data_IF_576025819927
#
_entry.id   IF_576025819927
#
_cell.length_a   1.000
_cell.length_b   1.000
_cell.length_c   1.000
_cell.angle_alpha   90.00
_cell.angle_beta   90.00
_cell.angle_gamma   90.00
#
_symmetry.space_group_name_H-M   'P 1'
#
loop_
_entity.id
_entity.type
_entity.pdbx_description
1 polymer ?
#
# COMPACT_ATOMS: atom_id res chain seq x y z
N UNK A 1 -29.20 -21.80 25.26
CA UNK A 1 -29.11 -20.48 26.09
C UNK A 1 -27.75 -19.96 25.29
N UNK A 2 -28.06 -19.55 24.38
CA UNK A 2 -27.24 -18.15 23.37
C UNK A 2 -26.52 -17.58 24.20
N UNK A 3 -25.29 -16.91 24.73
CA UNK A 3 -25.05 -16.04 24.99
C UNK A 3 -24.37 -15.18 23.67
N UNK A 4 -25.65 -14.41 22.22
CA UNK A 4 -24.85 -13.37 21.87
C UNK A 4 -24.13 -12.57 22.42
N UNK A 5 -22.91 -12.23 22.39
CA UNK A 5 -22.50 -11.39 23.05
C UNK A 5 -21.53 -10.22 21.53
N UNK A 6 -22.41 -9.34 21.01
CA UNK A 6 -22.18 -8.35 20.08
C UNK A 6 -20.90 -7.63 20.43
N UNK A 7 -20.04 -8.47 20.24
CA UNK A 7 -18.63 -7.30 20.23
C UNK A 7 -18.79 -5.91 19.47
N UNK A 8 -19.16 -5.16 20.46
CA UNK A 8 -19.31 -3.51 19.30
C UNK A 8 -17.56 -3.88 18.48
N UNK A 9 -17.54 -3.41 17.45
CA UNK A 9 -16.49 -3.65 16.41
C UNK A 9 -15.13 -2.49 16.75
N UNK A 10 -15.59 -2.03 17.67
CA UNK A 10 -14.68 -0.66 18.51
C UNK A 10 -14.34 0.34 17.42
N UNK A 11 -15.64 0.44 16.60
CA UNK A 11 -15.35 1.34 15.67
C UNK A 11 -15.94 2.55 15.72
N UNK A 12 -15.48 3.81 16.03
CA UNK A 12 -15.60 4.97 16.92
C UNK A 12 -15.55 6.66 16.00
N UNK A 13 -16.64 7.30 15.90
CA UNK A 13 -16.47 8.56 14.94
C UNK A 13 -17.10 8.44 13.82
N UNK A 14 -17.38 9.96 13.34
CA UNK A 14 -18.64 10.30 12.49
C UNK A 14 -17.12 10.34 11.05
N UNK A 15 -17.53 9.84 10.16
CA UNK A 15 -16.53 10.25 8.64
C UNK A 15 -17.44 11.00 7.67
N UNK A 16 -16.94 11.66 7.30
CA UNK A 16 -17.79 12.03 5.57
C UNK A 16 -18.36 11.01 4.37
N UNK A 17 -18.39 10.27 4.12
CA UNK A 17 -18.54 9.52 3.26
C UNK A 17 -19.20 9.73 1.61
N UNK A 18 -18.91 9.17 0.38
CA UNK A 18 -19.18 9.31 -0.45
C UNK A 18 -20.88 8.46 -0.73
N UNK A 19 -21.98 8.78 -1.46
CA UNK A 19 -23.45 8.15 -1.61
C UNK A 19 -23.37 7.78 -2.79
N UNK A 20 -23.16 6.20 -3.02
CA UNK A 20 -22.95 5.34 -4.14
C UNK A 20 -24.05 5.75 -5.33
N UNK A 21 -25.19 5.83 -4.64
CA UNK A 21 -25.91 5.01 -5.87
C UNK A 21 -26.29 6.81 -5.94
N UNK A 22 -26.19 7.77 -5.71
CA UNK A 22 -26.16 9.24 -5.86
C UNK A 22 -25.13 9.62 -6.75
N UNK A 23 -23.88 9.05 -6.70
CA UNK A 23 -23.29 9.76 -7.80
C UNK A 23 -23.09 9.12 -8.75
N UNK A 24 -23.14 9.92 -9.56
CA UNK A 24 -22.69 10.23 -11.51
C UNK A 24 -21.20 10.14 -11.78
N UNK A 25 -21.16 10.16 -13.01
CA UNK A 25 -19.52 10.46 -13.39
C UNK A 25 -19.60 11.80 -13.66
N UNK A 26 -20.15 12.67 -13.92
CA UNK A 26 -20.13 14.11 -13.44
C UNK A 26 -19.41 14.63 -12.28
N UNK A 27 -19.57 13.96 -11.12
CA UNK A 27 -19.87 14.31 -9.64
C UNK A 27 -18.19 13.68 -9.98
N UNK A 28 -17.33 13.03 -10.42
CA UNK A 28 -16.35 12.72 -10.27
C UNK A 28 -15.11 13.27 -11.35
N UNK A 29 -15.40 14.46 -12.19
CA UNK A 29 -14.38 15.28 -12.76
C UNK A 29 -13.52 15.68 -11.26
N UNK A 30 -12.15 16.33 -11.90
CA UNK A 30 -10.87 17.19 -11.62
C UNK A 30 -11.73 18.57 -11.66
N UNK A 31 -11.41 19.65 -10.32
CA UNK A 31 -11.65 21.03 -10.69
C UNK A 31 -10.07 21.53 -11.42
N UNK A 32 -9.75 22.43 -11.38
CA UNK A 32 -9.01 23.38 -12.26
C UNK A 32 -7.73 23.53 -11.32
N UNK A 33 -8.05 23.01 -10.01
CA UNK A 33 -6.82 22.86 -9.24
C UNK A 33 -6.33 21.16 -8.68
N UNK A 34 -6.75 20.11 -10.10
CA UNK A 34 -6.56 18.99 -9.65
C UNK A 34 -6.58 18.05 -8.18
N UNK A 35 -7.98 18.80 -7.86
CA UNK A 35 -8.87 18.23 -6.97
C UNK A 35 -10.38 17.50 -7.21
N UNK A 36 -10.87 17.02 -6.89
CA UNK A 36 -11.83 16.50 -6.89
C UNK A 36 -13.66 17.44 -6.58
N UNK A 37 -14.05 18.08 -7.10
CA UNK A 37 -15.23 19.28 -6.24
C UNK A 37 -16.06 18.66 -5.47
N UNK A 38 -15.84 18.55 -4.37
CA UNK A 38 -16.26 18.08 -3.16
C UNK A 38 -17.25 18.85 -2.76
N UNK A 39 -17.79 19.99 -3.29
CA UNK A 39 -18.96 20.35 -3.62
C UNK A 39 -20.05 20.13 -3.99
N UNK A 40 -20.03 19.83 -5.38
CA UNK A 40 -21.24 18.99 -6.09
C UNK A 40 -21.29 17.24 -5.94
N UNK A 41 -20.43 16.79 -4.64
CA UNK A 41 -20.29 15.17 -4.71
C UNK A 41 -21.93 14.82 -3.52
N UNK A 42 -22.66 13.82 -3.69
CA UNK A 42 -23.20 13.07 -2.86
C UNK A 42 -22.96 13.18 -1.42
N UNK A 43 -22.41 13.55 -0.79
CA UNK A 43 -21.82 13.31 0.71
C UNK A 43 -22.74 13.08 1.66
N UNK A 44 -22.76 12.09 2.49
CA UNK A 44 -23.37 12.13 4.32
C UNK A 44 -22.36 11.59 5.05
N UNK A 45 -22.86 11.99 6.27
CA UNK A 45 -21.97 11.92 7.52
C UNK A 45 -22.30 10.31 8.02
N UNK A 46 -21.26 9.44 7.73
CA UNK A 46 -21.66 7.92 8.35
C UNK A 46 -21.16 7.85 9.91
N UNK A 47 -21.94 7.63 10.39
CA UNK A 47 -21.69 7.28 11.98
C UNK A 47 -20.57 6.08 12.58
N UNK A 48 -19.70 5.61 12.79
CA UNK A 48 -19.36 4.23 12.34
C UNK A 48 -19.73 3.20 13.64
N UNK A 49 -19.91 4.15 14.96
CA UNK A 49 -20.74 3.68 15.68
C UNK A 49 -22.08 2.79 15.73
N UNK A 50 -22.32 3.11 15.12
CA UNK A 50 -23.95 2.54 14.33
C UNK A 50 -23.58 1.07 13.13
N UNK A 51 -22.21 1.32 13.35
CA UNK A 51 -22.17 0.10 11.95
C UNK A 51 -22.18 -1.48 13.15
N UNK A 52 -22.35 -2.27 12.48
CA UNK A 52 -22.64 -3.89 13.02
C UNK A 52 -22.19 -4.98 11.97
N UNK A 53 -22.22 -6.23 12.11
CA UNK A 53 -21.48 -7.12 11.26
C UNK A 53 -22.91 -7.12 9.91
N UNK A 54 -24.08 -7.32 10.27
CA UNK A 54 -25.13 -6.87 9.16
C UNK A 54 -24.95 -5.80 7.91
N UNK A 55 -24.23 -4.94 8.45
CA UNK A 55 -24.51 -3.52 7.60
C UNK A 55 -22.62 -2.90 7.35
N UNK A 56 -22.14 -3.58 8.05
CA UNK A 56 -20.66 -3.50 7.28
C UNK A 56 -19.98 -3.64 5.63
N UNK A 57 -20.96 -4.53 4.94
CA UNK A 57 -20.68 -5.23 3.90
C UNK A 57 -21.14 -3.38 3.09
N UNK A 58 -21.97 -2.78 3.28
CA UNK A 58 -22.65 -1.89 2.85
C UNK A 58 -21.95 -0.59 2.83
N UNK A 59 -20.42 -0.32 3.57
CA UNK A 59 -19.53 0.03 3.37
C UNK A 59 -18.52 0.16 3.05
N UNK A 60 -17.33 0.59 2.38
CA UNK A 60 -16.12 0.37 2.01
C UNK A 60 -15.32 1.56 2.08
N UNK A 61 -13.96 1.32 2.59
CA UNK A 61 -12.93 2.24 2.12
C UNK A 61 -12.06 2.23 1.21
N UNK A 62 -12.17 3.29 0.36
CA UNK A 62 -11.19 3.28 -1.17
C UNK A 62 -10.32 3.91 -0.92
N UNK A 63 -8.79 2.71 -1.36
CA UNK A 63 -7.32 3.30 -1.28
C UNK A 63 -7.42 3.34 -2.76
N UNK A 64 -7.56 4.59 -3.37
CA UNK A 64 -7.39 5.25 -4.39
C UNK A 64 -5.73 5.77 -4.55
N UNK A 65 -5.32 5.67 -5.61
CA UNK A 65 -4.22 6.27 -6.07
C UNK A 65 -3.77 6.75 -7.42
N UNK A 66 -3.16 7.87 -7.79
CA UNK A 66 -3.31 8.33 -9.13
C UNK A 66 -4.27 9.22 -10.32
N UNK A 67 -4.76 9.60 -10.83
CA UNK A 67 -5.71 9.54 -11.75
C UNK A 67 -5.10 10.80 -12.71
N UNK A 68 -6.20 10.93 -13.47
CA UNK A 68 -5.56 11.30 -14.71
C UNK A 68 -5.13 13.38 -15.12
N UNK A 69 -4.70 13.75 -16.08
CA UNK A 69 -4.81 14.88 -15.76
C UNK A 69 -6.19 16.22 -15.26
N UNK A 70 -5.75 17.11 -14.51
CA UNK A 70 -6.80 17.99 -13.81
C UNK A 70 -7.69 18.10 -14.92
N UNK A 71 -8.64 17.92 -16.04
CA UNK A 71 -9.98 18.37 -16.97
C UNK A 71 -10.57 17.24 -17.08
N UNK A 72 -10.15 15.76 -16.39
CA UNK A 72 -11.25 14.61 -16.73
C UNK A 72 -11.58 14.14 -16.08
N UNK A 73 -12.45 13.07 -15.65
CA UNK A 73 -13.23 12.26 -15.08
C UNK A 73 -12.00 11.56 -13.98
N UNK A 74 -11.75 11.16 -13.06
CA UNK A 74 -11.40 10.23 -12.27
C UNK A 74 -11.51 8.96 -12.19
N UNK A 75 -10.77 8.28 -13.42
CA UNK A 75 -11.05 6.61 -14.00
C UNK A 75 -11.24 6.06 -12.57
N UNK A 76 -10.29 5.98 -11.49
CA UNK A 76 -9.91 4.54 -10.66
C UNK A 76 -11.24 5.15 -9.43
N UNK A 77 -11.44 6.31 -9.51
CA UNK A 77 -13.09 6.32 -8.78
C UNK A 77 -13.83 6.04 -9.49
N UNK A 78 -14.20 6.35 -10.92
CA UNK A 78 -15.19 5.86 -11.58
C UNK A 78 -15.31 3.97 -11.18
N UNK A 79 -13.97 3.32 -11.75
CA UNK A 79 -13.96 2.18 -10.98
C UNK A 79 -14.66 1.65 -9.57
N UNK A 80 -14.17 2.23 -8.86
CA UNK A 80 -14.26 2.21 -7.46
C UNK A 80 -15.73 2.15 -7.25
N UNK A 81 -16.81 3.35 -8.04
CA UNK A 81 -18.29 3.28 -7.83
C UNK A 81 -18.51 2.24 -8.45
N UNK A 82 -18.52 2.41 -9.76
CA UNK A 82 -19.05 0.67 -10.24
C UNK A 82 -19.03 -0.23 -9.52
N UNK A 83 -17.54 -0.63 -9.32
CA UNK A 83 -17.57 -1.88 -8.55
C UNK A 83 -18.40 -1.50 -7.21
N UNK A 84 -18.69 -0.92 -6.43
CA UNK A 84 -19.28 -0.09 -5.77
C UNK A 84 -21.30 -0.42 -5.27
N UNK A 85 -21.28 0.08 -6.52
CA UNK A 85 -22.73 -0.88 -7.01
C UNK A 85 -23.12 -1.86 -7.38
N UNK A 86 -22.09 -2.90 -7.91
CA UNK A 86 -22.27 -3.77 -8.25
C UNK A 86 -21.70 -4.79 -7.34
N UNK A 87 -22.01 -4.01 -6.01
CA UNK A 87 -21.36 -5.40 -4.64
C UNK A 87 -22.30 -4.62 -3.62
N UNK A 88 -23.32 -3.79 -4.12
CA UNK A 88 -24.17 -2.97 -3.15
C UNK A 88 -23.97 -2.47 -2.09
N UNK A 89 -22.67 -1.60 -2.20
CA UNK A 89 -22.15 -1.02 -1.37
C UNK A 89 -22.51 0.79 -1.40
N UNK A 90 -23.47 0.87 -0.10
CA UNK A 90 -23.98 2.18 0.04
C UNK A 90 -22.93 3.48 0.12
N UNK A 91 -21.64 3.13 0.76
CA UNK A 91 -20.80 4.35 1.52
C UNK A 91 -19.43 4.05 1.03
N UNK A 92 -19.06 5.13 0.06
CA UNK A 92 -17.53 4.99 0.22
C UNK A 92 -16.84 6.22 0.98
N UNK A 93 -15.94 5.68 1.73
CA UNK A 93 -15.00 6.44 2.72
C UNK A 93 -13.84 6.93 1.93
N UNK A 94 -13.19 7.96 1.49
CA UNK A 94 -12.48 8.06 0.13
C UNK A 94 -11.45 9.39 1.18
N UNK A 95 -10.08 9.16 1.70
CA UNK A 95 -9.37 10.23 1.95
C UNK A 95 -9.54 11.61 1.77
N UNK A 96 -9.40 11.99 0.06
CA UNK A 96 -9.95 13.06 -0.07
C UNK A 96 -11.32 13.41 0.24
N UNK A 97 -11.88 12.86 0.62
CA UNK A 97 -13.45 13.33 0.69
C UNK A 97 -13.59 12.95 2.09
N UNK A 98 -13.38 12.46 3.00
CA UNK A 98 -13.64 11.77 4.61
C UNK A 98 -12.23 12.36 5.34
N UNK A 99 -11.59 13.13 5.21
CA UNK A 99 -10.71 14.25 5.63
C UNK A 99 -10.70 15.44 5.20
N UNK A 100 -11.05 16.39 6.35
CA UNK A 100 -10.84 18.11 5.89
C UNK A 100 -9.13 18.65 5.38
N UNK A 101 -9.25 18.85 4.40
CA UNK A 101 -7.53 19.54 3.97
C UNK A 101 -7.07 20.52 4.47
N UNK A 102 -8.28 21.11 5.27
CA UNK A 102 -8.33 22.28 5.30
C UNK A 102 -7.61 22.69 6.94
N UNK A 103 -7.91 21.65 7.59
CA UNK A 103 -7.04 20.97 9.03
C UNK A 103 -5.37 21.70 9.30
N UNK A 104 -5.65 22.36 10.63
CA UNK A 104 -4.23 22.67 10.98
C UNK A 104 -3.08 21.75 10.95
N UNK A 105 -1.87 21.93 10.77
CA UNK A 105 -1.45 20.57 10.47
C UNK A 105 -1.15 19.31 11.34
N UNK A 106 -1.22 19.79 13.10
CA UNK A 106 -1.23 18.76 13.93
C UNK A 106 -2.93 18.04 13.90
N UNK A 107 -4.13 19.17 13.29
CA UNK A 107 -5.07 17.97 13.51
C UNK A 107 -5.01 17.49 12.46
N UNK A 108 -5.02 17.64 11.16
CA UNK A 108 -4.45 16.90 9.77
C UNK A 108 -4.11 15.88 10.02
N UNK A 109 -2.51 15.64 10.90
CA UNK A 109 -2.02 14.32 11.47
C UNK A 109 -3.01 13.41 11.94
N UNK A 110 -3.58 13.83 13.02
CA UNK A 110 -3.91 13.41 13.95
C UNK A 110 -5.62 12.49 13.49
N UNK A 111 -6.27 14.09 11.97
CA UNK A 111 -7.33 12.61 11.15
C UNK A 111 -6.99 11.96 10.21
N UNK A 112 -5.72 12.04 9.35
CA UNK A 112 -5.08 11.25 8.32
C UNK A 112 -5.05 9.98 9.41
N UNK A 113 -4.27 9.60 10.97
CA UNK A 113 -3.67 8.79 11.61
C UNK A 113 -5.11 7.77 11.87
N UNK A 114 -6.40 9.02 11.91
CA UNK A 114 -7.38 8.50 12.56
C UNK A 114 -7.69 7.58 11.16
N UNK A 115 -7.80 8.02 10.14
CA UNK A 115 -8.44 7.35 8.86
C UNK A 115 -7.84 6.08 8.29
N UNK A 116 -6.41 6.01 8.62
CA UNK A 116 -5.56 4.93 8.08
C UNK A 116 -5.79 3.97 8.98
N UNK A 117 -6.72 4.14 10.36
CA UNK A 117 -6.88 2.57 10.96
C UNK A 117 -8.39 1.81 10.35
N UNK A 118 -9.31 3.20 9.49
CA UNK A 118 -10.61 2.47 8.63
C UNK A 118 -9.83 1.08 7.80
N UNK A 119 -8.71 1.09 7.23
CA UNK A 119 -8.37 0.15 6.20
C UNK A 119 -7.51 -1.44 7.05
N UNK A 120 -7.92 -1.50 8.59
CA UNK A 120 -8.26 -2.40 9.27
C UNK A 120 -9.66 -3.07 9.84
N UNK A 121 -10.72 -2.25 9.27
CA UNK A 121 -11.26 -2.33 10.30
C UNK A 121 -12.56 -2.32 9.20
N UNK A 122 -12.60 -2.34 8.18
CA UNK A 122 -14.10 -1.83 6.90
C UNK A 122 -13.71 -2.30 5.77
N UNK A 123 -14.48 -3.14 4.63
CA UNK A 123 -13.92 -3.56 3.72
C UNK A 123 -13.07 -2.41 2.47
N UNK A 124 -12.03 -3.32 2.08
CA UNK A 124 -11.61 -1.71 1.15
C UNK A 124 -11.63 -2.60 -0.92
N UNK A 125 -11.62 -1.06 -1.23
CA UNK A 125 -11.57 -1.08 -2.55
C UNK A 125 -10.24 -0.80 -2.72
N UNK A 126 -9.57 -1.35 -3.80
CA UNK A 126 -8.28 -0.92 -3.95
C UNK A 126 -8.08 -0.35 -5.89
N UNK A 127 -7.73 0.71 -6.02
CA UNK A 127 -7.97 1.59 -7.16
C UNK A 127 -6.75 2.08 -7.89
N UNK A 128 -5.60 1.35 -8.34
CA UNK A 128 -4.53 2.02 -8.32
C UNK A 128 -4.18 1.89 -9.62
N UNK A 129 -4.89 1.98 -10.55
CA UNK A 129 -4.30 2.17 -12.13
C UNK A 129 -3.75 3.16 -12.85
N UNK A 130 -2.68 3.13 -13.44
CA UNK A 130 -1.90 4.39 -13.61
C UNK A 130 -2.10 4.14 -15.39
N UNK A 131 -2.10 4.95 -16.25
CA UNK A 131 -2.44 5.17 -17.58
C UNK A 131 -1.15 5.19 -18.59
N UNK A 132 -0.08 5.59 -17.57
CA UNK A 132 1.29 5.63 -18.21
C UNK A 132 1.71 4.14 -17.90
N UNK A 133 3.38 3.56 -19.18
CA UNK A 133 4.05 3.03 -19.58
C UNK A 133 4.64 2.66 -17.92
N UNK A 134 4.34 3.25 -16.86
CA UNK A 134 4.84 2.62 -15.55
C UNK A 134 4.56 1.60 -15.14
N UNK A 135 5.40 1.04 -14.04
CA UNK A 135 4.86 -0.53 -13.45
C UNK A 135 4.15 -0.61 -12.94
N UNK A 136 3.37 -1.20 -12.73
CA UNK A 136 2.22 -1.48 -11.15
C UNK A 136 2.82 -1.90 -10.28
N UNK A 137 4.41 -2.36 -10.04
CA UNK A 137 4.94 -2.41 -9.28
C UNK A 137 5.36 -0.87 -8.65
N UNK A 138 5.75 -0.17 -9.32
CA UNK A 138 6.37 0.74 -8.99
C UNK A 138 5.31 1.73 -8.36
N UNK A 139 4.41 1.70 -8.68
CA UNK A 139 2.88 2.11 -7.90
C UNK A 139 2.61 1.65 -7.02
N UNK A 140 2.80 0.50 -6.36
CA UNK A 140 2.70 -0.40 -5.14
C UNK A 140 3.73 -0.32 -4.39
N UNK A 141 5.65 0.04 -5.01
CA UNK A 141 6.41 0.35 -4.13
C UNK A 141 6.71 1.40 -2.93
N UNK A 142 5.76 1.95 -3.32
CA UNK A 142 5.92 3.66 -2.83
C UNK A 142 5.79 3.52 -1.17
N UNK A 143 6.80 4.52 -0.57
CA UNK A 143 6.51 4.80 0.75
C UNK A 143 5.43 4.85 1.61
N UNK A 144 4.38 5.76 1.06
CA UNK A 144 3.27 6.22 1.90
C UNK A 144 2.35 5.32 1.86
N UNK A 145 2.35 3.98 0.94
CA UNK A 145 1.45 3.05 0.63
C UNK A 145 1.72 1.97 1.72
N UNK A 146 2.85 1.78 2.30
CA UNK A 146 2.93 0.56 2.99
C UNK A 146 2.05 0.97 4.74
N UNK A 147 2.09 1.64 4.77
CA UNK A 147 0.98 1.82 6.41
C UNK A 147 -0.69 1.38 6.12
N UNK A 148 -0.18 1.53 4.94
CA UNK A 148 -1.97 1.16 4.75
C UNK A 148 -2.15 -0.43 4.07
N UNK A 149 -1.11 -0.77 3.33
CA UNK A 149 -1.32 -1.93 3.10
C UNK A 149 -0.82 -3.15 4.28
N UNK A 150 -0.16 -2.75 5.40
CA UNK A 150 -0.07 -3.27 6.47
C UNK A 150 -1.01 -3.40 7.28
N UNK A 151 -1.81 -2.21 7.39
CA UNK A 151 -3.60 -2.19 7.80
C UNK A 151 -4.45 -3.09 7.25
N UNK A 152 -4.38 -2.74 5.81
CA UNK A 152 -5.36 -3.96 4.88
C UNK A 152 -4.85 -5.77 5.00
N UNK A 153 -3.92 -5.87 5.43
CA UNK A 153 -2.65 -7.48 5.53
C UNK A 153 -3.77 -7.46 6.49
N UNK A 154 -4.19 -6.84 7.94
CA UNK A 154 -4.67 -6.87 9.04
C UNK A 154 -6.28 -7.35 9.01
N UNK A 155 -6.61 -6.97 8.23
CA UNK A 155 -8.20 -6.81 7.86
C UNK A 155 -8.94 -7.71 7.35
N UNK A 156 -9.54 -8.26 8.33
CA UNK A 156 -10.60 -9.49 8.45
C UNK A 156 -12.14 -9.41 7.22
N UNK A 157 -11.99 -7.59 6.66
CA UNK A 157 -12.86 -7.99 5.96
C UNK A 157 -12.44 -8.06 4.52
N UNK A 158 -13.56 -8.51 3.20
CA UNK A 158 -12.90 -8.13 2.00
C UNK A 158 -11.84 -7.14 1.38
N UNK A 159 -10.85 -7.66 0.54
CA UNK A 159 -10.16 -6.32 -0.46
C UNK A 159 -10.12 -6.77 -1.58
N UNK A 160 -10.76 -5.96 -2.23
CA UNK A 160 -11.41 -5.96 -3.96
C UNK A 160 -10.69 -5.35 -4.50
N UNK A 161 -9.99 -5.49 -5.74
CA UNK A 161 -9.22 -4.66 -7.01
C UNK A 161 -10.72 -3.51 -7.79
N UNK A 162 -10.35 -2.74 -7.77
CA UNK A 162 -11.33 -2.06 -8.74
C UNK A 162 -10.35 -1.39 -9.75
N UNK A 163 -9.95 -2.32 -11.11
CA UNK A 163 -9.18 -1.75 -11.84
C UNK A 163 -10.32 -1.11 -13.05
N UNK A 164 -9.46 -0.09 -13.77
CA UNK A 164 -10.41 0.71 -15.29
C UNK A 164 -8.91 -0.54 -16.42
N UNK A 165 -7.66 -0.40 -16.15
CA UNK A 165 -7.37 -1.37 -16.83
C UNK A 165 -7.23 -3.13 -17.16
N UNK A 166 -7.46 -3.25 -17.42
CA UNK A 166 -7.62 -5.36 -18.11
C UNK A 166 -6.36 -5.58 -17.52
N UNK A 167 -4.99 -5.11 -18.17
CA UNK A 167 -3.44 -5.91 -18.15
C UNK A 167 -2.81 -4.97 -17.21
N UNK A 168 -3.11 -4.53 -16.07
CA UNK A 168 -2.45 -4.15 -14.76
C UNK A 168 -2.21 -4.56 -13.30
N UNK A 169 -3.28 -4.21 -12.55
CA UNK A 169 -3.68 -5.05 -11.26
C UNK A 169 -4.14 -6.43 -11.20
N UNK A 170 -5.12 -7.23 -12.14
CA UNK A 170 -4.93 -8.23 -12.13
C UNK A 170 -3.99 -9.40 -12.94
N UNK A 171 -3.30 -9.06 -13.07
CA UNK A 171 -2.38 -9.99 -14.04
C UNK A 171 -1.33 -10.77 -13.03
N UNK A 172 -0.71 -11.42 -13.26
CA UNK A 172 0.78 -12.47 -12.44
C UNK A 172 1.35 -11.55 -12.14
N UNK A 173 1.26 -10.21 -11.84
CA UNK A 173 2.39 -9.56 -11.41
C UNK A 173 1.68 -7.96 -11.08
N UNK A 174 -0.34 -8.10 -10.48
CA UNK A 174 -0.42 -7.17 -10.15
C UNK A 174 -0.69 -7.37 -8.82
N UNK A 175 -2.26 -6.56 -8.36
CA UNK A 175 -2.53 -6.08 -6.91
C UNK A 175 -1.63 -7.36 -5.97
N UNK A 176 -2.75 -8.57 -6.03
CA UNK A 176 -2.03 -9.63 -5.04
C UNK A 176 -0.77 -9.72 -4.95
N UNK A 177 0.16 -10.23 -6.46
CA UNK A 177 1.44 -10.38 -5.97
C UNK A 177 2.06 -9.75 -5.35
N UNK A 178 1.77 -7.63 -5.93
CA UNK A 178 3.04 -7.03 -5.67
C UNK A 178 2.44 -6.66 -3.91
N UNK A 179 1.16 -7.02 -3.51
CA UNK A 179 0.65 -6.92 -1.91
C UNK A 179 1.50 -7.84 -0.99
N UNK A 180 1.44 -9.54 -1.44
CA UNK A 180 2.14 -10.62 -0.59
C UNK A 180 3.55 -9.99 -1.24
N UNK A 181 4.65 -9.85 -2.04
CA UNK A 181 5.46 -9.38 -2.16
C UNK A 181 6.22 -8.25 -1.37
N UNK A 182 5.37 -6.90 -0.97
CA UNK A 182 5.76 -5.96 -0.37
C UNK A 182 5.75 -6.45 1.02
N UNK A 183 4.78 -7.40 1.26
CA UNK A 183 4.69 -8.15 2.91
C UNK A 183 5.63 -8.66 3.09
N UNK A 184 6.41 -9.63 2.06
CA UNK A 184 7.56 -10.56 3.19
C UNK A 184 8.48 -9.65 2.87
N UNK A 185 9.15 -8.45 1.73
CA UNK A 185 10.19 -7.92 1.20
C UNK A 185 10.52 -6.56 1.91
N UNK A 186 9.21 -6.02 2.62
CA UNK A 186 8.74 -4.74 3.19
C UNK A 186 9.47 -3.39 2.57
N UNK A 187 9.67 -2.34 3.20
CA UNK A 187 10.37 -1.27 2.89
C UNK A 187 12.02 -1.27 1.64
N UNK A 188 12.71 -2.64 2.40
CA UNK A 188 14.09 -2.97 1.64
C UNK A 188 13.97 -2.36 -0.35
N UNK A 189 13.42 -3.02 -1.08
CA UNK A 189 13.23 -2.60 -2.12
C UNK A 189 13.14 -1.18 -2.86
N UNK A 190 11.99 -0.48 -2.26
CA UNK A 190 11.73 0.45 -2.00
C UNK A 190 12.95 1.71 -1.52
N UNK A 191 13.44 1.26 -0.72
CA UNK A 191 14.80 2.19 -0.07
C UNK A 191 15.91 1.65 -1.18
N UNK A 192 16.10 0.92 -1.68
CA UNK A 192 17.18 0.39 -2.62
C UNK A 192 16.61 1.09 -3.96
N UNK A 193 15.88 0.84 -4.73
CA UNK A 193 14.87 1.45 -5.26
C UNK A 193 15.23 3.41 -5.60
N UNK A 194 15.08 3.69 -4.41
CA UNK A 194 15.21 5.01 -3.83
C UNK A 194 17.08 5.49 -3.98
N UNK A 195 17.65 4.87 -3.60
CA UNK A 195 19.36 4.87 -3.09
C UNK A 195 19.52 4.45 -5.01
N UNK A 196 19.11 3.84 -5.57
CA UNK A 196 19.65 3.75 -7.35
C UNK A 196 18.96 4.93 -8.27
N UNK A 197 18.20 5.77 -8.02
CA UNK A 197 17.07 6.89 -8.08
C UNK A 197 16.55 6.44 -9.56
N UNK A 198 15.99 4.91 -9.47
CA UNK A 198 14.57 4.53 -9.79
C UNK A 198 13.12 5.25 -9.16
N UNK A 199 13.29 5.40 -8.34
CA UNK A 199 12.17 6.08 -7.64
C UNK A 199 12.22 7.03 -6.66
N UNK A 200 11.49 8.51 -6.87
CA UNK A 200 11.39 9.95 -6.01
C UNK A 200 10.72 9.70 -4.86
N UNK A 201 11.37 10.28 -3.70
CA UNK A 201 10.60 10.67 -2.22
C UNK A 201 11.04 11.71 -2.20
N UNK A 202 9.68 12.88 -2.12
CA UNK A 202 9.95 14.14 -1.77
C UNK A 202 10.80 14.45 -0.95
N UNK A 203 10.90 13.99 0.58
CA UNK A 203 11.91 14.34 1.30
C UNK A 203 12.04 12.87 1.78
N UNK A 204 13.05 12.58 2.17
CA UNK A 204 13.58 11.00 1.99
C UNK A 204 13.92 11.33 4.02
N UNK A 205 13.81 12.19 4.94
CA UNK A 205 13.47 12.16 5.94
C UNK A 205 12.40 11.37 6.75
N UNK A 206 10.98 11.42 5.60
CA UNK A 206 9.75 10.77 6.29
C UNK A 206 9.79 9.21 6.53
N UNK A 207 11.28 8.49 5.82
CA UNK A 207 11.50 7.36 6.41
C UNK A 207 11.49 7.29 8.03
N UNK A 208 11.84 8.04 8.78
CA UNK A 208 11.82 8.29 10.44
C UNK A 208 10.13 7.88 10.64
N UNK A 209 9.41 8.09 10.28
CA UNK A 209 7.69 7.98 10.12
C UNK A 209 7.46 6.76 10.03
N UNK A 210 7.93 5.97 8.91
CA UNK A 210 7.62 4.81 8.10
C UNK A 210 8.11 3.66 8.65
N UNK A 211 9.62 3.70 9.41
CA UNK A 211 10.48 3.12 9.62
C UNK A 211 10.58 3.53 11.07
N UNK A 212 9.25 3.27 12.04
CA UNK A 212 9.49 3.77 13.63
C UNK A 212 10.21 3.21 14.23
N UNK A 213 10.80 1.81 14.14
CA UNK A 213 11.13 0.86 15.26
C UNK A 213 12.97 1.71 15.69
N UNK A 214 13.51 2.51 14.10
CA UNK A 214 14.53 3.06 13.85
C UNK A 214 14.39 4.50 14.04
N UNK A 215 13.56 4.88 14.23
CA UNK A 215 13.61 6.44 13.82
C UNK A 215 14.14 7.30 14.30
N UNK A 216 14.52 7.13 15.32
CA UNK A 216 15.74 8.08 15.93
C UNK A 216 17.28 7.98 15.25
N UNK A 217 17.62 6.74 14.90
CA UNK A 217 19.03 6.26 14.30
C UNK A 217 18.47 6.75 12.68
N UNK A 218 17.67 6.83 12.26
CA UNK A 218 17.20 7.40 10.72
C UNK A 218 17.64 8.80 10.97
N UNK A 219 16.66 9.51 12.09
CA UNK A 219 16.66 10.78 12.51
C UNK A 219 18.42 11.47 12.72
N UNK A 220 19.27 10.40 13.24
CA UNK A 220 20.65 11.36 13.64
C UNK A 220 21.63 11.01 12.37
N UNK A 221 21.20 9.74 11.61
CA UNK A 221 21.76 9.70 10.13
C UNK A 221 21.37 10.56 9.37
N UNK A 222 19.90 10.81 9.25
CA UNK A 222 19.72 12.32 7.66
C UNK A 222 20.25 13.78 8.80
N UNK A 223 20.89 13.94 9.34
CA UNK A 223 21.04 15.10 10.55
C UNK A 223 22.47 15.24 10.06
N UNK A 224 23.50 13.96 9.68
CA UNK A 224 24.45 14.12 9.80
C UNK A 224 25.73 13.28 8.36
N UNK A 225 24.86 12.94 7.68
CA UNK A 225 25.16 11.83 5.96
C UNK A 225 24.81 12.94 5.42
N UNK A 226 25.60 12.37 3.97
CA UNK A 226 24.87 12.91 2.56
C UNK A 226 23.51 11.54 2.28
N UNK A 227 22.55 12.30 1.07
CA UNK A 227 21.33 11.33 1.15
C UNK A 227 21.73 9.63 0.54
N UNK A 228 23.17 9.71 0.16
CA UNK A 228 23.21 8.37 -0.59
C UNK A 228 24.07 7.53 0.39
N UNK A 229 24.75 8.10 1.28
CA UNK A 229 25.02 7.29 2.59
C UNK A 229 23.99 8.04 4.20
N UNK A 230 23.05 8.22 3.55
CA UNK A 230 21.65 8.55 4.79
C UNK A 230 21.17 7.11 4.12
N UNK A 231 20.43 7.51 3.00
CA UNK A 231 19.92 5.68 2.06
C UNK A 231 20.24 4.49 2.93
N UNK A 232 21.53 3.92 2.16
CA UNK A 232 22.77 2.79 2.30
C UNK A 232 22.42 2.84 4.19
N UNK A 233 22.53 3.90 4.73
CA UNK A 233 22.11 3.64 6.40
C UNK A 233 20.77 3.14 6.46
N UNK A 234 19.55 3.59 5.73
CA UNK A 234 18.61 3.05 6.46
C UNK A 234 17.90 1.88 6.02
N UNK A 235 18.88 1.95 4.66
CA UNK A 235 18.93 0.02 4.17
C UNK A 235 19.31 -1.11 5.54
N UNK A 236 20.40 -0.76 5.48
CA UNK A 236 21.33 -1.36 6.50
C UNK A 236 20.61 -1.83 7.92
N UNK A 237 20.33 -0.36 8.61
CA UNK A 237 19.29 -0.49 9.82
C UNK A 237 18.08 -1.30 9.40
N UNK A 238 17.56 -1.00 8.52
CA UNK A 238 15.79 -2.04 8.51
C UNK A 238 16.33 -3.57 7.74
N UNK A 239 17.62 -4.01 7.95
CA UNK A 239 17.82 -5.20 7.22
C UNK A 239 17.54 -6.31 8.54
N UNK A 240 17.87 -6.19 9.86
CA UNK A 240 17.19 -7.24 11.00
C UNK A 240 16.26 -7.17 11.46
N UNK A 241 15.30 -6.11 10.77
CA UNK A 241 13.38 -6.35 10.71
C UNK A 241 13.20 -6.93 9.67
N UNK A 242 13.70 -7.87 8.57
CA UNK A 242 13.34 -8.52 7.22
C UNK A 242 13.40 -9.65 7.27
N UNK A 243 12.16 -10.81 7.22
CA UNK A 243 11.88 -11.95 7.22
C UNK A 243 12.80 -12.88 6.14
N UNK A 244 13.65 -13.39 6.45
CA UNK A 244 14.34 -13.84 5.58
C UNK A 244 15.56 -13.42 4.86
N UNK A 245 15.84 -14.23 3.40
CA UNK A 245 16.38 -13.46 2.36
C UNK A 245 15.78 -12.68 1.69
N UNK A 246 16.39 -11.64 1.49
CA UNK A 246 15.71 -10.45 0.48
C UNK A 246 16.53 -10.28 -1.11
N UNK A 247 15.28 -10.34 -1.93
CA UNK A 247 15.53 -10.37 -3.39
C UNK A 247 15.05 -9.57 -3.74
N UNK A 248 16.15 -8.14 -4.50
CA UNK A 248 15.65 -7.14 -4.88
C UNK A 248 16.05 -7.52 -6.88
N UNK A 249 14.96 -6.46 -7.72
CA UNK A 249 15.41 -6.86 -9.10
C UNK A 249 16.48 -6.09 -9.34
N UNK A 250 16.95 -4.61 -8.83
CA UNK A 250 17.91 -3.75 -8.82
C UNK A 250 19.55 -4.61 -8.58
N UNK A 251 20.30 -4.05 -9.72
CA UNK A 251 21.91 -4.54 -9.33
C UNK A 251 22.29 -3.58 -8.55
N UNK A 252 22.26 -3.80 -7.25
CA UNK A 252 22.77 -2.68 -6.53
C UNK A 252 24.07 -2.61 -6.28
N UNK A 253 24.89 -3.47 -6.83
CA UNK A 253 26.36 -3.67 -7.30
C UNK A 253 27.11 -2.03 -8.05
N UNK A 254 26.17 -1.74 -9.31
CA UNK A 254 26.11 -0.71 -9.79
C UNK A 254 26.61 0.85 -8.62
N UNK A 255 26.15 0.82 -7.47
CA UNK A 255 26.25 2.04 -6.49
C UNK A 255 27.38 2.07 -6.62
N UNK A 256 28.33 0.74 -6.24
CA UNK A 256 30.03 1.38 -6.44
C UNK A 256 30.94 1.52 -5.12
N UNK A 257 29.84 1.24 -3.80
CA UNK A 257 30.16 1.44 -2.44
C UNK A 257 31.51 0.28 -2.29
N UNK A 258 33.02 0.72 -2.42
CA UNK A 258 34.12 0.25 -2.04
C UNK A 258 34.34 -0.70 -0.43
N UNK A 259 33.40 0.17 0.74
CA UNK A 259 33.23 -0.58 1.53
C UNK A 259 32.77 -2.04 2.07
N UNK A 260 31.94 -1.99 1.11
CA UNK A 260 30.69 -2.96 1.12
C UNK A 260 30.57 -4.68 0.21
N UNK A 261 30.50 -5.70 0.53
CA UNK A 261 30.16 -6.49 -0.49
C UNK A 261 29.38 -6.89 -0.75
N UNK A 262 28.66 -6.99 -2.13
CA UNK A 262 27.46 -7.23 -2.73
C UNK A 262 27.50 -8.19 -3.25
N UNK A 263 26.69 -9.46 -2.80
CA UNK A 263 26.66 -10.59 -3.93
C UNK A 263 25.01 -10.73 -4.79
N UNK A 264 25.93 -11.26 -6.09
CA UNK A 264 24.45 -11.86 -6.85
C UNK A 264 24.60 -12.89 -6.57
N UNK A 265 22.79 -13.58 -6.42
CA UNK A 265 22.37 -14.94 -6.15
C UNK A 265 22.04 -15.33 -7.26
N UNK A 266 22.61 -16.27 -7.61
CA UNK A 266 21.63 -17.02 -9.09
C UNK A 266 20.46 -17.09 -9.42
N UNK A 267 19.96 -16.86 -10.58
CA UNK A 267 18.69 -16.99 -11.71
C UNK A 267 18.16 -16.09 -12.09
N UNK A 268 18.10 -15.48 -13.30
CA UNK A 268 17.66 -14.38 -13.71
C UNK A 268 17.27 -12.69 -13.15
N UNK A 269 18.45 -12.32 -13.12
CA UNK A 269 18.23 -10.60 -12.59
C UNK A 269 17.73 -10.28 -11.20
N UNK A 270 18.50 -11.08 -10.10
CA UNK A 270 17.76 -10.90 -8.78
C UNK A 270 18.94 -10.34 -7.34
N UNK A 271 19.65 -9.17 -7.20
CA UNK A 271 20.32 -9.38 -6.40
C UNK A 271 19.95 -9.94 -4.93
N UNK A 272 20.56 -9.76 -3.97
CA UNK A 272 20.32 -10.49 -2.68
C UNK A 272 21.16 -9.51 -1.60
N UNK A 273 20.47 -9.59 -0.25
CA UNK A 273 21.08 -8.82 0.67
C UNK A 273 21.33 -9.67 2.07
N UNK A 274 22.64 -10.38 2.21
CA UNK A 274 22.97 -11.20 3.47
C UNK A 274 23.52 -10.13 4.62
N UNK A 275 23.27 -10.50 5.41
CA UNK A 275 23.89 -10.01 6.88
C UNK A 275 25.02 -11.20 7.25
N UNK A 276 26.27 -11.28 6.51
CA UNK A 276 27.29 -12.06 6.97
C UNK A 276 28.34 -11.56 7.65
N UNK A 277 28.42 -10.97 8.34
CA UNK A 277 30.31 -10.85 9.30
C UNK A 277 31.24 -11.92 8.79
N UNK A 278 31.97 -11.97 7.59
CA UNK A 278 32.62 -12.86 7.08
C UNK A 278 32.26 -14.87 6.85
N UNK A 279 32.96 -15.16 5.96
CA UNK A 279 33.36 -16.34 5.30
C UNK A 279 31.95 -17.40 5.14
N UNK A 280 31.83 -18.01 4.12
CA UNK A 280 31.95 -18.53 3.15
C UNK A 280 31.40 -19.50 2.23
N UNK A 281 31.44 -19.88 0.56
CA UNK A 281 31.56 -20.54 -0.22
C UNK A 281 31.05 -21.83 -0.19
N UNK A 282 30.32 -22.07 -1.00
CA UNK A 282 29.81 -23.40 -1.66
C UNK A 282 28.88 -24.45 -1.32
N UNK A 283 28.11 -24.81 -2.23
CA UNK A 283 27.89 -25.88 -3.32
C UNK A 283 26.46 -26.07 -4.13
N UNK A 284 27.01 -26.17 -5.30
CA UNK A 284 25.96 -27.04 -6.41
C UNK A 284 24.59 -27.10 -5.97
N UNK A 285 23.17 -26.80 -6.41
CA UNK A 285 22.11 -28.13 -6.73
C UNK A 285 21.50 -27.65 -8.19
N UNK A 286 22.15 -28.10 -9.53
CA UNK A 286 21.20 -27.99 -10.44
C UNK A 286 19.77 -28.61 -10.63
N UNK A 287 18.92 -27.76 -10.92
CA UNK A 287 17.64 -28.08 -11.12
C UNK A 287 16.82 -27.80 -12.31
N UNK A 288 16.82 -28.67 -13.69
CA UNK A 288 16.20 -28.69 -14.61
C UNK A 288 14.46 -28.50 -13.98
N UNK A 289 14.24 -27.54 -15.16
CA UNK A 289 12.57 -27.35 -15.72
C UNK A 289 11.63 -28.71 -15.24
N UNK A 290 10.79 -28.21 -14.19
CA UNK A 290 9.15 -28.43 -14.35
C UNK A 290 8.25 -27.72 -13.32
N UNK A 291 7.02 -26.34 -13.89
CA UNK A 291 6.33 -26.56 -12.86
C UNK A 291 5.23 -27.76 -12.86
N UNK A 292 4.74 -27.69 -11.93
CA UNK A 292 2.85 -28.33 -11.33
C UNK A 292 2.57 -27.01 -11.15
N UNK A 293 1.14 -26.87 -11.45
CA UNK A 293 0.02 -25.84 -11.20
C UNK A 293 -0.30 -26.60 -9.74
N UNK A 294 -0.70 -25.61 -8.96
CA UNK A 294 -1.67 -25.79 -7.89
C UNK A 294 -2.47 -24.62 -7.22
N UNK A 295 -3.77 -25.22 -7.53
CA UNK A 295 -5.05 -24.98 -6.97
C UNK A 295 -4.52 -24.50 -5.62
N UNK A 296 -4.91 -23.72 -4.69
CA UNK A 296 -5.08 -23.55 -3.27
C UNK A 296 -6.46 -24.14 -2.92
N UNK A 297 -6.83 -25.37 -2.61
CA UNK A 297 -7.83 -25.24 -1.62
C UNK A 297 -7.53 -25.55 -0.09
N UNK A 298 -8.75 -24.76 0.73
CA UNK A 298 -8.32 -24.28 2.18
C UNK A 298 -8.59 -25.83 2.57
N UNK A 299 -8.02 -25.63 3.99
CA UNK A 299 -7.61 -26.96 4.85
C UNK A 299 -9.00 -27.11 5.45
N UNK A 300 -9.57 -28.32 5.96
CA UNK A 300 -11.17 -28.23 6.22
C UNK A 300 -10.62 -28.45 7.89
N UNK A 301 -11.39 -27.43 8.69
CA UNK A 301 -11.82 -27.32 10.26
C UNK A 301 -11.79 -28.55 11.01
N UNK A 302 -11.39 -29.06 12.05
CA UNK A 302 -12.30 -29.89 12.76
C UNK A 302 -11.91 -31.21 12.64
N UNK A 303 -11.04 -31.54 14.48
CA UNK A 303 -11.61 -31.70 15.08
C UNK A 303 -10.70 -31.90 17.03
#
# INVERSE_FOLDING_TARGET
>A
MEISRSRGLGLSGSWPALVVDQTTKDHLRWNAQGRIDTHNLPITVVHLSSLNEENIPAVAIVSWRWDTEPDEISRNLLSAVILAKHEYIAYLFIDTISIDQRLPKDKLIKRVAAFSKLYSKLPVIVAYDRDDNDSFQRVMYRPWLLTELRAIRDNPYPVTYAGHMATKGTQAYGFTYCFEHIWRHSFMATIVAILMGEMQMTDTSDFRFILSPISDAIQAAYAQMNQQDYLLTVALLYLPFLPGEIYFRENIQLLGYEQYEFRLCGGDCLGTWTNNPRIACDRSVDYGSQLPETRVRRPPEGD
#
